data_IF_567656274653
#
_entry.id   IF_567656274653
#
_cell.length_a   1.000
_cell.length_b   1.000
_cell.length_c   1.000
_cell.angle_alpha   90.00
_cell.angle_beta   90.00
_cell.angle_gamma   90.00
#
_symmetry.space_group_name_H-M   'P 1'
#
loop_
_entity.id
_entity.type
_entity.pdbx_description
1 polymer ?
#
# COMPACT_ATOMS: atom_id res chain seq x y z
N UNK A 1 -3.88 -4.11 18.93
CA UNK A 1 -5.51 -4.88 19.53
C UNK A 1 -5.73 -5.07 20.46
N UNK A 2 -7.13 -4.60 20.85
CA UNK A 2 -7.66 -4.19 22.41
C UNK A 2 -8.04 -6.15 22.85
N UNK A 3 -7.29 -5.77 23.98
CA UNK A 3 -7.25 -7.42 25.03
C UNK A 3 -8.71 -7.20 25.27
N UNK A 4 -9.78 -6.97 25.40
CA UNK A 4 -11.02 -7.64 25.33
C UNK A 4 -11.55 -7.65 24.17
N UNK A 5 -11.11 -7.39 22.85
CA UNK A 5 -11.64 -7.87 21.53
C UNK A 5 -11.11 -9.29 21.18
N UNK A 6 -9.96 -9.62 21.72
CA UNK A 6 -8.39 -10.94 21.76
C UNK A 6 -9.49 -12.06 22.61
N UNK A 7 -10.13 -11.45 23.67
CA UNK A 7 -10.73 -12.05 24.79
C UNK A 7 -12.00 -13.24 24.30
N UNK A 8 -12.66 -12.09 23.21
CA UNK A 8 -14.20 -12.52 22.88
C UNK A 8 -13.71 -13.33 21.68
N UNK A 9 -12.93 -12.89 21.13
CA UNK A 9 -12.43 -14.23 19.50
C UNK A 9 -11.74 -15.98 20.20
N UNK A 10 -11.33 -15.86 21.04
CA UNK A 10 -10.69 -17.12 22.02
C UNK A 10 -11.71 -17.97 22.51
N UNK A 11 -12.75 -17.33 23.03
CA UNK A 11 -13.88 -17.66 24.39
C UNK A 11 -14.47 -17.97 22.90
N UNK A 12 -15.05 -17.73 21.28
CA UNK A 12 -15.49 -18.27 20.70
C UNK A 12 -15.07 -19.57 20.27
N UNK A 13 -13.59 -19.99 20.41
CA UNK A 13 -13.26 -20.75 19.98
C UNK A 13 -11.96 -20.78 18.55
N UNK A 14 -11.52 -19.39 18.36
CA UNK A 14 -11.08 -18.99 17.36
C UNK A 14 -9.46 -18.68 17.92
N UNK A 15 -8.70 -19.51 17.58
CA UNK A 15 -7.12 -18.67 17.66
C UNK A 15 -6.77 -17.45 17.41
N UNK A 16 -6.18 -16.85 18.44
CA UNK A 16 -5.83 -15.24 17.81
C UNK A 16 -4.26 -15.53 17.71
N UNK A 17 -3.71 -15.74 16.60
CA UNK A 17 -2.58 -15.00 16.47
C UNK A 17 -1.63 -14.18 15.62
N UNK A 18 -0.51 -13.66 15.60
CA UNK A 18 0.31 -13.01 14.48
C UNK A 18 0.35 -12.92 13.44
N UNK A 19 0.59 -12.09 12.22
CA UNK A 19 1.44 -12.86 10.94
C UNK A 19 1.90 -13.63 10.97
N UNK A 20 3.08 -13.80 11.64
CA UNK A 20 4.19 -14.17 11.37
C UNK A 20 4.40 -15.59 12.15
N UNK A 21 3.40 -15.44 12.85
CA UNK A 21 2.56 -16.58 13.80
C UNK A 21 1.95 -17.91 13.21
N UNK A 22 1.14 -17.44 11.91
CA UNK A 22 0.43 -17.38 10.85
C UNK A 22 1.07 -17.92 9.61
N UNK A 23 2.02 -17.00 9.12
CA UNK A 23 2.72 -17.49 8.13
C UNK A 23 4.08 -18.73 8.55
N UNK A 24 4.33 -18.83 9.53
CA UNK A 24 5.36 -19.56 9.87
C UNK A 24 6.66 -18.51 9.74
N UNK A 25 6.71 -17.48 9.49
CA UNK A 25 7.31 -16.68 9.12
C UNK A 25 8.93 -16.32 9.97
N UNK A 26 10.18 -16.87 9.46
CA UNK A 26 11.73 -16.17 10.63
C UNK A 26 11.56 -15.25 10.38
N UNK A 27 12.38 -14.77 12.12
CA UNK A 27 12.58 -13.31 11.92
C UNK A 27 13.33 -12.37 10.98
N UNK A 28 14.11 -13.31 10.66
CA UNK A 28 14.82 -13.11 9.00
C UNK A 28 13.75 -12.50 8.11
N UNK A 29 13.02 -13.70 7.36
CA UNK A 29 11.80 -13.29 6.79
C UNK A 29 10.87 -12.14 6.66
N UNK A 30 10.80 -12.11 8.27
CA UNK A 30 10.32 -11.00 8.59
C UNK A 30 10.81 -9.40 8.35
N UNK A 31 11.91 -9.53 8.62
CA UNK A 31 13.03 -8.57 9.07
C UNK A 31 13.22 -8.23 7.49
N UNK A 32 13.30 -8.72 6.38
CA UNK A 32 13.71 -8.64 4.82
C UNK A 32 11.84 -8.10 4.32
N UNK A 33 10.75 -8.25 4.39
CA UNK A 33 9.45 -8.05 4.57
C UNK A 33 9.34 -6.57 4.70
N UNK A 34 9.58 -6.20 6.11
CA UNK A 34 10.01 -4.78 6.71
C UNK A 34 11.18 -4.31 5.92
N UNK A 35 12.60 -3.99 5.81
CA UNK A 35 13.16 -3.63 5.03
C UNK A 35 12.47 -2.90 3.44
N UNK A 36 12.22 -3.76 2.30
CA UNK A 36 11.27 -3.57 1.47
C UNK A 36 10.10 -2.85 1.72
N UNK A 37 9.48 -2.96 2.63
CA UNK A 37 8.04 -2.11 2.68
C UNK A 37 8.67 -0.81 3.26
N UNK A 38 9.70 -0.81 4.02
CA UNK A 38 10.49 0.82 4.28
C UNK A 38 10.77 1.33 3.36
N UNK A 39 11.34 0.92 2.27
CA UNK A 39 12.44 1.05 0.87
C UNK A 39 11.21 1.48 -0.08
N UNK A 40 10.25 0.48 -0.13
CA UNK A 40 9.19 0.70 -1.17
C UNK A 40 8.23 2.39 -0.86
N UNK A 41 8.13 2.65 0.65
CA UNK A 41 7.35 3.57 1.35
C UNK A 41 8.07 5.02 0.61
N UNK A 42 9.74 4.78 1.13
CA UNK A 42 10.54 6.09 1.36
C UNK A 42 11.07 6.74 -0.51
N UNK A 43 10.82 5.74 -1.06
CA UNK A 43 10.74 5.97 -2.61
C UNK A 43 9.63 6.66 -2.98
N UNK A 44 8.43 6.52 -2.63
CA UNK A 44 7.53 6.96 -2.94
C UNK A 44 6.99 8.12 -2.53
N UNK A 45 7.75 8.32 -1.21
CA UNK A 45 7.51 9.83 -0.21
C UNK A 45 8.56 10.20 -1.16
N UNK A 46 9.91 10.00 -1.83
CA UNK A 46 11.04 10.85 -2.01
C UNK A 46 10.58 11.53 -3.80
N UNK A 47 9.60 10.47 -3.93
CA UNK A 47 9.21 10.75 -5.24
C UNK A 47 8.59 11.90 -5.26
N UNK A 48 7.53 11.97 -4.33
CA UNK A 48 6.53 12.82 -4.41
C UNK A 48 7.44 14.38 -3.46
N UNK A 49 8.08 14.45 -2.85
CA UNK A 49 8.78 15.43 -2.44
C UNK A 49 9.51 16.17 -3.78
N UNK A 50 9.89 15.29 -4.77
CA UNK A 50 10.49 15.99 -5.82
C UNK A 50 9.72 16.61 -6.43
N UNK A 51 8.07 15.92 -6.71
CA UNK A 51 7.61 16.65 -7.82
C UNK A 51 7.41 15.76 -9.31
N UNK A 52 8.05 14.56 -8.89
CA UNK A 52 8.03 13.57 -10.00
C UNK A 52 6.68 12.35 -10.21
N UNK A 53 6.71 12.33 -11.59
CA UNK A 53 5.94 11.14 -12.19
C UNK A 53 6.73 9.64 -11.82
N UNK A 54 5.62 8.88 -11.91
CA UNK A 54 6.38 7.77 -11.51
C UNK A 54 6.67 7.29 -13.25
N UNK A 55 6.60 7.84 -14.47
CA UNK A 55 7.32 8.06 -15.56
C UNK A 55 8.49 8.39 -15.32
N UNK A 56 8.62 9.90 -15.05
CA UNK A 56 9.69 10.50 -14.59
C UNK A 56 11.07 9.52 -13.72
N UNK A 57 10.28 9.34 -12.52
CA UNK A 57 11.26 7.94 -13.01
C UNK A 57 11.61 7.00 -13.26
N UNK A 58 10.74 6.24 -14.05
CA UNK A 58 11.12 4.93 -14.39
C UNK A 58 12.18 5.81 -15.84
N UNK A 59 11.88 6.57 -16.19
CA UNK A 59 12.72 7.35 -17.38
C UNK A 59 14.36 7.97 -16.84
N UNK A 60 14.41 7.98 -15.81
CA UNK A 60 15.80 8.28 -15.28
C UNK A 60 16.56 6.82 -14.64
N UNK A 61 15.54 5.72 -13.84
CA UNK A 61 15.98 4.42 -13.90
C UNK A 61 16.34 3.11 -15.40
N UNK A 62 15.63 4.10 -16.54
CA UNK A 62 15.61 3.18 -17.40
C UNK A 62 14.82 1.83 -17.58
N UNK A 63 13.63 1.94 -17.12
CA UNK A 63 12.81 1.08 -16.40
C UNK A 63 11.52 1.58 -17.09
N UNK A 64 10.43 1.21 -16.99
CA UNK A 64 8.95 1.20 -17.48
C UNK A 64 8.39 1.61 -16.13
N UNK A 65 7.17 2.83 -16.18
CA UNK A 65 6.24 3.44 -15.43
C UNK A 65 5.43 1.83 -14.29
N UNK A 66 4.97 0.88 -14.95
CA UNK A 66 4.52 -0.06 -14.37
C UNK A 66 5.55 -0.41 -13.61
N UNK A 67 6.96 -0.40 -13.53
CA UNK A 67 8.02 -1.11 -12.52
C UNK A 67 7.71 -0.55 -11.32
N UNK A 68 7.83 1.23 -11.81
CA UNK A 68 8.00 1.99 -10.46
C UNK A 68 6.64 2.00 -9.74
N UNK A 69 5.47 1.82 -10.35
CA UNK A 69 4.88 1.18 -9.34
C UNK A 69 4.14 0.31 -8.23
N UNK A 70 4.86 -0.97 -9.43
CA UNK A 70 5.18 -2.08 -8.20
C UNK A 70 5.83 -2.10 -7.11
N UNK A 71 7.37 -1.45 -7.43
CA UNK A 71 8.45 -0.91 -6.18
C UNK A 71 7.85 -0.04 -5.31
N UNK A 72 6.20 1.09 -5.56
CA UNK A 72 6.14 1.58 -4.52
C UNK A 72 5.15 0.73 -3.76
N UNK A 73 4.48 -0.18 -4.34
CA UNK A 73 3.29 -1.39 -3.73
C UNK A 73 4.31 -2.39 -2.72
N UNK A 74 5.47 -3.00 -3.13
CA UNK A 74 6.25 -3.64 -2.22
C UNK A 74 5.61 -4.86 -2.52
N UNK A 75 4.80 -5.34 -3.21
CA UNK A 75 3.62 -6.49 -2.72
C UNK A 75 4.60 -7.81 -4.20
N UNK A 76 5.12 -7.30 -4.96
CA UNK A 76 5.75 -8.17 -6.09
C UNK A 76 6.79 -9.25 -6.02
N UNK A 77 7.00 -10.01 -6.19
CA UNK A 77 8.18 -10.74 -5.60
C UNK A 77 9.38 -10.38 -6.72
N UNK A 78 9.41 -9.35 -8.15
CA UNK A 78 10.00 -9.38 -8.84
C UNK A 78 11.04 -7.95 -8.62
N UNK A 79 10.31 -7.02 -7.34
CA UNK A 79 11.00 -6.29 -6.54
C UNK A 79 12.24 -6.43 -5.91
N UNK A 80 13.55 -6.24 -6.23
CA UNK A 80 14.53 -6.83 -5.67
C UNK A 80 14.93 -5.46 -4.57
N UNK A 81 15.52 -5.85 -3.32
CA UNK A 81 15.94 -4.80 -2.70
C UNK A 81 17.08 -3.95 -3.29
N UNK A 82 17.80 -4.18 -4.12
CA UNK A 82 18.96 -4.14 -5.56
C UNK A 82 18.16 -2.46 -5.95
N UNK A 83 17.06 -2.92 -6.76
CA UNK A 83 16.38 -1.96 -7.17
C UNK A 83 15.87 -0.75 -6.42
N UNK A 84 15.48 -0.99 -5.37
CA UNK A 84 14.58 -0.28 -4.27
C UNK A 84 16.33 1.10 -3.66
N UNK A 85 17.05 0.35 -3.88
CA UNK A 85 18.28 1.04 -3.00
C UNK A 85 18.64 1.88 -4.40
N UNK A 86 18.81 1.43 -5.44
CA UNK A 86 19.53 2.53 -6.62
C UNK A 86 18.32 3.49 -7.32
N UNK A 87 16.73 3.19 -6.72
CA UNK A 87 15.88 3.92 -7.19
C UNK A 87 16.06 5.47 -6.28
N UNK A 88 16.44 4.80 -4.78
CA UNK A 88 16.57 5.82 -3.94
C UNK A 88 17.86 6.85 -4.17
N UNK A 89 18.95 5.54 -4.08
CA UNK A 89 20.55 7.01 -5.02
C UNK A 89 20.29 7.98 -5.73
N UNK A 90 19.38 7.27 -7.08
CA UNK A 90 19.30 8.36 -7.83
C UNK A 90 18.19 9.27 -7.85
N UNK A 91 17.50 9.31 -6.78
CA UNK A 91 16.43 10.37 -6.48
C UNK A 91 17.27 11.11 -5.13
N UNK A 92 18.75 10.97 -5.00
CA UNK A 92 19.40 11.83 -4.36
C UNK A 92 19.27 11.48 -2.87
N UNK A 93 19.03 10.04 -2.82
CA UNK A 93 18.95 9.57 -0.82
C UNK A 93 20.74 9.48 -0.88
N UNK A 94 21.18 9.64 0.18
CA UNK A 94 22.44 9.63 0.61
C UNK A 94 22.60 8.01 1.58
N UNK A 95 23.67 7.45 1.45
CA UNK A 95 23.96 6.24 2.14
C UNK A 95 23.52 6.39 3.70
N UNK A 96 23.53 7.25 4.28
CA UNK A 96 23.14 7.29 5.33
C UNK A 96 21.98 7.56 5.78
N UNK A 97 21.54 8.35 4.64
CA UNK A 97 19.55 8.25 5.00
C UNK A 97 19.22 6.77 4.75
N UNK A 98 19.83 5.93 3.75
CA UNK A 98 19.34 4.90 3.26
C UNK A 98 19.41 3.71 4.59
N UNK A 99 20.61 4.00 5.30
CA UNK A 99 20.47 3.11 6.41
C UNK A 99 19.98 3.49 7.42
N UNK A 100 19.20 5.20 7.81
CA UNK A 100 18.48 5.45 8.13
C UNK A 100 17.09 5.01 8.28
N UNK A 101 16.46 4.37 6.81
CA UNK A 101 15.58 3.54 6.24
C UNK A 101 15.30 2.22 6.71
N UNK A 102 16.55 1.69 6.69
CA UNK A 102 16.74 0.31 6.86
C UNK A 102 16.71 0.16 8.41
N UNK A 103 17.44 0.63 8.75
CA UNK A 103 17.11 0.56 10.45
C UNK A 103 15.61 0.68 11.17
N UNK A 104 14.45 1.55 10.27
CA UNK A 104 13.16 1.34 10.84
C UNK A 104 12.76 2.15 12.28
N UNK A 105 13.82 3.19 12.46
CA UNK A 105 13.40 4.66 12.94
C UNK A 105 11.91 5.07 12.98
N UNK A 106 11.18 4.51 11.85
CA UNK A 106 9.87 4.74 11.67
C UNK A 106 8.73 4.07 12.11
N UNK A 107 8.94 3.53 13.45
CA UNK A 107 8.02 2.44 13.62
C UNK A 107 6.39 3.06 13.33
N UNK A 108 5.86 2.34 12.79
CA UNK A 108 4.17 2.15 12.74
C UNK A 108 2.82 3.32 13.08
N UNK A 109 3.99 4.69 13.37
CA UNK A 109 3.27 5.61 13.71
C UNK A 109 2.04 6.22 12.75
N UNK A 110 2.55 6.08 11.80
CA UNK A 110 1.54 6.58 10.14
C UNK A 110 0.63 5.97 9.48
N UNK A 111 0.20 4.67 10.12
CA UNK A 111 -0.42 3.54 9.86
C UNK A 111 -1.74 4.07 9.99
N UNK A 112 -2.09 5.55 11.02
CA UNK A 112 -3.38 6.08 11.46
C UNK A 112 -3.52 7.36 11.84
N UNK A 113 -3.33 8.22 11.01
CA UNK A 113 -4.41 9.60 10.90
C UNK A 113 -4.51 10.10 9.31
N UNK A 114 -5.42 9.83 9.23
CA UNK A 114 -6.19 10.45 7.95
C UNK A 114 -6.37 12.01 8.75
N UNK A 115 -5.96 13.30 8.60
CA UNK A 115 -6.36 14.77 8.84
C UNK A 115 -7.41 14.60 8.65
N UNK A 116 -8.34 15.20 9.58
CA UNK A 116 -9.87 15.82 9.89
C UNK A 116 -10.07 16.87 8.62
N UNK A 117 -10.88 16.91 7.92
CA UNK A 117 -11.57 17.82 7.09
C UNK A 117 -10.71 19.02 6.16
N UNK A 118 -10.44 19.13 5.04
CA UNK A 118 -10.17 20.62 4.33
C UNK A 118 -10.31 19.98 2.71
N UNK A 119 -11.60 19.79 2.17
CA UNK A 119 -11.76 19.97 0.60
C UNK A 119 -13.71 20.26 0.77
N UNK A 120 -13.53 20.88 1.35
CA UNK A 120 -15.43 21.72 1.40
C UNK A 120 -15.02 22.77 0.33
N UNK A 121 -14.93 23.01 -0.28
CA UNK A 121 -14.92 23.30 -1.98
C UNK A 121 -15.02 23.09 -3.17
N UNK A 122 -16.67 23.02 -3.78
CA UNK A 122 -17.57 23.85 -4.72
C UNK A 122 -17.09 23.31 -6.06
N UNK A 123 -17.30 22.04 -6.71
CA UNK A 123 -17.18 21.90 -8.38
C UNK A 123 -18.90 21.49 -8.52
N UNK A 124 -19.34 22.81 -9.42
CA UNK A 124 -20.96 22.67 -10.15
C UNK A 124 -20.73 21.35 -11.02
N UNK A 125 -22.03 20.50 -11.64
CA UNK A 125 -21.95 19.54 -12.61
C UNK A 125 -22.39 20.41 -14.07
N UNK A 126 -21.76 20.95 -14.64
CA UNK A 126 -22.21 21.20 -16.39
C UNK A 126 -21.79 20.51 -17.59
N UNK A 127 -22.19 19.41 -17.97
CA UNK A 127 -22.37 19.16 -19.07
C UNK A 127 -23.06 18.05 -19.03
N UNK A 128 -24.45 17.48 -19.71
CA UNK A 128 -25.28 16.37 -19.60
C UNK A 128 -24.73 16.24 -21.49
N UNK A 129 -24.26 14.92 -21.46
CA UNK A 129 -24.30 14.55 -23.15
C UNK A 129 -25.35 13.27 -23.22
N UNK A 130 -26.50 13.54 -23.82
CA UNK A 130 -27.65 12.80 -23.61
C UNK A 130 -27.12 11.47 -24.37
N UNK A 131 -27.19 9.85 -23.33
CA UNK A 131 -27.70 8.92 -24.79
C UNK A 131 -28.83 8.29 -24.36
N UNK A 132 -29.37 7.97 -25.41
CA UNK A 132 -31.11 7.69 -25.25
C UNK A 132 -31.16 6.29 -25.56
N UNK A 133 -32.02 5.42 -25.22
CA UNK A 133 -32.59 3.96 -25.87
C UNK A 133 -31.27 2.56 -25.39
N UNK A 134 -31.91 1.53 -24.79
CA UNK A 134 -32.86 0.52 -24.85
C UNK A 134 -32.50 -0.55 -23.85
N UNK A 135 -34.03 -0.97 -23.26
CA UNK A 135 -33.85 -1.77 -22.06
C UNK A 135 -33.76 -3.34 -22.42
N UNK A 136 -32.99 -3.68 -21.72
CA UNK A 136 -33.28 -5.20 -21.27
C UNK A 136 -34.21 -5.55 -19.91
N UNK A 137 -34.95 -6.73 -20.04
CA UNK A 137 -36.18 -7.29 -19.13
C UNK A 137 -35.59 -7.80 -17.79
N UNK A 138 -36.26 -7.51 -17.05
CA UNK A 138 -35.91 -8.27 -15.12
C UNK A 138 -35.92 -9.66 -15.28
N UNK A 139 -34.96 -10.39 -14.33
CA UNK A 139 -35.26 -11.22 -13.98
C UNK A 139 -35.24 -11.40 -12.36
N UNK A 140 -36.03 -12.29 -11.50
CA UNK A 140 -36.59 -12.29 -10.34
C UNK A 140 -35.63 -12.25 -9.48
N UNK A 141 -36.03 -11.58 -7.91
CA UNK A 141 -35.31 -11.83 -6.84
C UNK A 141 -35.11 -13.79 -6.58
N UNK A 142 -34.42 -14.30 -6.20
CA UNK A 142 -33.44 -14.91 -5.35
C UNK A 142 -33.32 -15.10 -4.25
N UNK A 143 -33.92 -15.61 -3.33
CA UNK A 143 -33.70 -15.93 -1.44
C UNK A 143 -32.43 -16.14 -1.03
N UNK A 144 -32.00 -15.40 0.46
CA UNK A 144 -31.25 -15.69 1.05
C UNK A 144 -30.38 -17.46 0.81
N UNK A 145 -29.34 -17.42 1.17
CA UNK A 145 -28.33 -18.65 2.35
C UNK A 145 -27.32 -18.17 2.94
N UNK A 146 -27.41 -18.33 3.97
CA UNK A 146 -26.44 -18.68 4.90
C UNK A 146 -25.51 -19.90 4.65
N UNK A 147 -24.48 -20.44 5.01
CA UNK A 147 -23.44 -21.15 4.98
C UNK A 147 -22.42 -21.03 6.25
N UNK A 148 -22.02 -22.17 6.86
CA UNK A 148 -21.08 -22.37 8.23
C UNK A 148 -19.59 -21.82 7.66
#
# INVERSE_FOLDING_TARGET
MDTSKRQKIEAAGYRVMTVAEFLEETPAESAHIEIGLALSNALKARRLELGLTQKEVAQRLGTKQPNIARLELGVERSVTLDLLMEALLELGVTRSQLGAIVAGNNSRANQTSLPPKAIAAKVKPTHTRSISTKAPKNPTPRQKRVMA
#
